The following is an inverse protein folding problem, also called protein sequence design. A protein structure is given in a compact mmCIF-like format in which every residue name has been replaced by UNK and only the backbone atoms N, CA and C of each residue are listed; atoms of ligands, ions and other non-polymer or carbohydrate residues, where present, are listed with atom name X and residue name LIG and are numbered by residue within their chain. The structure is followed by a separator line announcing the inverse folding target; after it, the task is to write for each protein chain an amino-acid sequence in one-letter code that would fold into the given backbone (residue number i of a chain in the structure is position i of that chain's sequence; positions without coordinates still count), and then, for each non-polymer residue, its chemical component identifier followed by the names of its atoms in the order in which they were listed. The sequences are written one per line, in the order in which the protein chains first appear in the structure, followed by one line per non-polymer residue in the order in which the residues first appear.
data_IF_342419915297
#
_entry.id   IF_342419915297
#
_cell.length_a   1.000
_cell.length_b   1.000
_cell.length_c   1.000
_cell.angle_alpha   90.00
_cell.angle_beta   90.00
_cell.angle_gamma   90.00
#
_symmetry.space_group_name_H-M   'P 1'
#
loop_
_entity.id
_entity.type
_entity.pdbx_description
1 polymer ?
#
# COMPACT_ATOMS: atom_id res chain seq x y z
N UNK A 1 10.49 -12.19 2.02
CA UNK A 1 9.53 -11.96 3.01
C UNK A 1 8.50 -12.49 3.48
N UNK A 2 8.15 -13.69 4.31
CA UNK A 2 6.95 -14.43 4.55
C UNK A 2 6.32 -13.63 5.22
N UNK A 3 4.81 -13.83 4.42
CA UNK A 3 3.57 -13.19 5.35
C UNK A 3 3.28 -15.20 6.03
N UNK A 4 3.30 -14.71 7.30
CA UNK A 4 3.10 -15.68 8.25
C UNK A 4 1.60 -16.76 7.82
N UNK A 5 1.92 -17.02 7.00
CA UNK A 5 0.91 -18.14 6.77
C UNK A 5 1.03 -19.68 6.88
N UNK A 6 0.38 -19.78 7.96
CA UNK A 6 1.07 -21.40 8.86
C UNK A 6 0.12 -22.52 8.56
N UNK A 7 -0.90 -22.46 7.69
CA UNK A 7 -1.90 -23.22 7.17
C UNK A 7 -2.75 -23.13 5.95
N UNK A 8 -2.23 -24.58 5.09
CA UNK A 8 -2.88 -24.73 3.77
C UNK A 8 -4.22 -25.35 4.02
N UNK A 9 -5.32 -25.17 3.77
CA UNK A 9 -6.46 -25.73 4.26
C UNK A 9 -7.68 -25.94 2.95
N UNK A 10 -7.68 -27.15 2.71
CA UNK A 10 -8.63 -27.79 1.23
C UNK A 10 -10.31 -27.60 1.60
N UNK A 11 -10.46 -26.85 2.95
CA UNK A 11 -11.63 -26.67 3.54
C UNK A 11 -12.33 -25.52 3.10
N UNK A 12 -13.54 -25.03 3.02
CA UNK A 12 -13.95 -23.70 2.66
C UNK A 12 -14.74 -23.61 4.25
N UNK A 13 -13.57 -22.31 5.11
CA UNK A 13 -14.20 -22.33 6.06
C UNK A 13 -15.41 -21.05 6.52
N UNK A 14 -15.34 -20.55 5.16
CA UNK A 14 -16.16 -19.61 4.91
C UNK A 14 -16.83 -19.16 3.52
N UNK A 15 -18.44 -18.63 3.20
CA UNK A 15 -18.97 -18.86 2.45
C UNK A 15 -18.21 -17.87 1.12
N UNK A 16 -18.82 -17.73 0.09
CA UNK A 16 -17.85 -17.00 -0.89
C UNK A 16 -18.79 -16.13 -1.05
N UNK A 17 -18.36 -14.59 -0.80
CA UNK A 17 -18.49 -13.45 -0.32
C UNK A 17 -18.56 -12.99 1.26
N UNK A 18 -18.34 -14.05 1.69
CA UNK A 18 -18.05 -13.15 3.32
C UNK A 18 -17.42 -12.51 3.52
N UNK A 19 -17.68 -11.37 3.96
CA UNK A 19 -16.84 -9.94 4.62
C UNK A 19 -16.48 -10.40 5.74
N UNK A 20 -15.14 -10.54 6.33
CA UNK A 20 -14.25 -10.28 7.52
C UNK A 20 -15.24 -9.28 8.25
N UNK A 21 -15.32 -9.46 9.79
CA UNK A 21 -15.74 -8.16 10.39
C UNK A 21 -14.80 -7.73 10.62
N UNK A 22 -15.66 -6.76 10.29
CA UNK A 22 -14.67 -4.85 10.57
C UNK A 22 -14.05 -4.72 11.98
N UNK A 23 -13.31 -4.94 12.52
CA UNK A 23 -13.44 -4.50 14.37
C UNK A 23 -12.86 -3.63 14.32
N UNK A 24 -12.12 -2.47 13.25
CA UNK A 24 -12.09 -0.83 12.97
C UNK A 24 -12.44 -1.00 11.81
N UNK A 25 -12.92 0.76 12.31
CA UNK A 25 -13.58 1.15 11.75
C UNK A 25 -12.67 1.87 9.92
N UNK A 26 -11.81 2.56 10.90
CA UNK A 26 -10.57 2.71 9.83
C UNK A 26 -10.50 1.75 8.91
N UNK A 27 -10.54 0.22 9.12
CA UNK A 27 -9.78 -0.36 8.55
C UNK A 27 -10.82 -1.09 7.05
N UNK A 28 -10.34 -0.17 6.45
CA UNK A 28 -11.18 -0.84 4.73
C UNK A 28 -11.14 -1.45 4.32
N UNK A 29 -10.27 -2.83 5.01
CA UNK A 29 -10.14 -4.14 4.30
C UNK A 29 -11.07 -5.01 4.36
N UNK A 30 -12.07 -5.37 3.44
CA UNK A 30 -12.81 -6.43 3.28
C UNK A 30 -12.18 -7.16 2.30
N UNK A 31 -12.17 -8.46 2.93
CA UNK A 31 -11.81 -9.88 2.21
C UNK A 31 -13.08 -10.31 1.93
N UNK A 32 -13.23 -10.74 0.49
CA UNK A 32 -14.42 -11.35 -0.09
C UNK A 32 -14.06 -12.80 -0.53
N UNK A 33 -14.44 -13.79 0.06
CA UNK A 33 -13.45 -14.98 -0.55
C UNK A 33 -14.05 -15.18 -1.84
N UNK A 34 -12.96 -15.32 -3.19
CA UNK A 34 -13.58 -16.16 -4.04
C UNK A 34 -12.87 -16.97 -4.31
N UNK A 35 -13.48 -17.69 -5.62
CA UNK A 35 -13.03 -18.83 -6.18
C UNK A 35 -12.00 -18.47 -7.38
N UNK A 36 -10.37 -18.97 -7.00
CA UNK A 36 -9.71 -18.40 -7.94
C UNK A 36 -9.66 -19.50 -9.11
N UNK A 37 -9.78 -18.51 -10.36
CA UNK A 37 -9.33 -18.86 -11.66
C UNK A 37 -8.60 -20.13 -11.92
N UNK A 38 -9.05 -21.41 -12.03
CA UNK A 38 -8.56 -22.60 -12.50
C UNK A 38 -8.51 -22.81 -13.97
N UNK A 39 -6.68 -23.46 -14.42
CA UNK A 39 -7.26 -24.42 -15.34
C UNK A 39 -8.19 -25.51 -15.55
N UNK A 40 -7.76 -26.08 -16.47
CA UNK A 40 -8.42 -27.85 -16.77
C UNK A 40 -7.44 -28.65 -15.48
N UNK A 41 -6.49 -28.50 -15.67
CA UNK A 41 -5.48 -29.05 -14.46
C UNK A 41 -5.51 -28.93 -13.00
N UNK A 42 -6.57 -27.79 -12.73
CA UNK A 42 -6.95 -27.63 -11.27
C UNK A 42 -5.63 -26.60 -10.81
N UNK A 43 -4.59 -26.12 -11.75
CA UNK A 43 -3.77 -25.37 -11.23
C UNK A 43 -4.10 -23.98 -11.24
N UNK A 44 -3.69 -23.11 -10.12
CA UNK A 44 -3.64 -21.74 -10.36
C UNK A 44 -3.51 -20.87 -11.74
N UNK A 45 -4.43 -20.13 -12.40
CA UNK A 45 -3.57 -19.37 -13.27
C UNK A 45 -2.76 -18.23 -13.27
N UNK A 46 -1.94 -17.73 -12.75
CA UNK A 46 -1.22 -16.64 -12.22
C UNK A 46 -2.08 -15.18 -13.55
N UNK A 47 -1.91 -15.74 -14.78
CA UNK A 47 -1.98 -14.49 -15.51
C UNK A 47 -3.64 -14.26 -15.87
N UNK A 48 -4.39 -14.96 -14.79
CA UNK A 48 -5.84 -14.38 -14.45
C UNK A 48 -6.09 -13.78 -13.36
N UNK A 49 -4.84 -13.27 -12.80
CA UNK A 49 -4.57 -12.47 -11.33
C UNK A 49 -5.06 -11.41 -11.63
N UNK A 50 -5.24 -10.11 -10.29
CA UNK A 50 -5.61 -8.87 -10.91
C UNK A 50 -3.38 -8.25 -10.59
N UNK A 51 -3.18 -7.78 -11.71
CA UNK A 51 -1.57 -7.36 -11.67
C UNK A 51 -1.52 -6.13 -10.98
N UNK A 52 -0.64 -5.66 -10.10
CA UNK A 52 -0.13 -4.19 -10.34
C UNK A 52 0.55 -3.72 -11.30
N UNK A 53 0.17 -2.54 -11.78
CA UNK A 53 0.52 -2.10 -12.89
C UNK A 53 2.85 -1.38 -12.56
N UNK A 54 2.38 -0.95 -11.44
CA UNK A 54 3.31 -0.50 -10.72
C UNK A 54 3.77 -0.93 -9.29
N UNK A 55 5.60 -1.34 -9.18
CA UNK A 55 5.54 -1.89 -7.96
C UNK A 55 6.01 -0.82 -6.97
N UNK A 56 6.12 0.09 -7.06
CA UNK A 56 6.06 1.54 -6.16
C UNK A 56 5.69 2.88 -6.56
N UNK A 57 4.42 3.24 -5.85
CA UNK A 57 4.54 4.89 -6.20
C UNK A 57 5.25 5.90 -5.29
N UNK A 58 6.37 5.90 -4.23
CA UNK A 58 6.19 6.73 -4.08
C UNK A 58 8.28 5.56 -3.41
N UNK A 59 9.14 5.78 -3.88
CA UNK A 59 10.20 4.88 -3.58
C UNK A 59 10.74 5.04 -2.27
N UNK A 60 11.76 4.73 -1.36
CA UNK A 60 12.16 4.88 0.07
C UNK A 60 12.61 6.57 -0.23
N UNK A 61 11.34 6.92 0.54
CA UNK A 61 11.79 8.65 1.00
C UNK A 61 11.74 9.13 2.72
N UNK A 62 12.25 10.06 3.15
CA UNK A 62 12.41 10.63 4.36
C UNK A 62 11.24 10.67 4.93
N UNK A 63 11.26 10.40 5.84
CA UNK A 63 9.73 10.63 7.01
C UNK A 63 10.52 11.79 7.80
N UNK A 64 9.40 12.92 8.06
CA UNK A 64 9.71 13.74 8.59
C UNK A 64 9.56 13.29 10.29
N UNK A 65 11.14 13.77 10.94
CA UNK A 65 11.10 13.42 12.37
C UNK A 65 9.61 13.47 12.99
N UNK A 66 9.06 12.89 13.65
CA UNK A 66 8.66 13.19 14.44
C UNK A 66 8.60 12.53 16.13
N UNK A 67 8.98 13.15 17.08
CA UNK A 67 9.22 12.49 18.23
C UNK A 67 8.42 12.74 19.08
N UNK A 68 6.59 12.59 18.75
CA UNK A 68 5.73 12.56 19.32
C UNK A 68 4.75 11.93 18.60
N UNK A 69 5.22 10.96 17.67
CA UNK A 69 4.45 10.09 16.69
C UNK A 69 3.51 9.24 17.28
N UNK A 70 4.27 8.79 18.61
CA UNK A 70 3.88 7.48 19.53
C UNK A 70 2.60 7.94 19.37
N UNK A 71 0.93 7.10 19.45
CA UNK A 71 -0.44 7.17 18.99
C UNK A 71 -0.70 8.15 18.15
N UNK A 72 0.04 8.70 17.23
CA UNK A 72 -0.62 9.22 15.98
C UNK A 72 -0.93 8.16 14.88
N UNK A 73 -2.09 8.77 14.20
CA UNK A 73 -2.30 7.86 13.15
C UNK A 73 -1.66 8.93 11.65
N UNK A 74 -0.98 9.98 12.08
CA UNK A 74 -0.26 10.26 10.65
C UNK A 74 0.47 10.84 10.76
N UNK A 75 1.67 10.78 9.15
CA UNK A 75 3.03 11.04 9.45
C UNK A 75 3.02 11.75 7.88
N UNK A 76 4.31 12.50 7.93
CA UNK A 76 4.60 13.66 6.98
C UNK A 76 6.07 12.72 6.39
N UNK A 77 5.61 12.60 4.87
CA UNK A 77 7.18 12.04 3.81
C UNK A 77 7.40 12.94 2.64
N UNK A 78 8.46 13.10 2.32
CA UNK A 78 8.76 13.67 1.54
C UNK A 78 8.62 13.09 0.19
N UNK A 79 7.91 14.02 -0.44
CA UNK A 79 7.24 13.47 -2.03
C UNK A 79 8.61 14.00 -2.38
N UNK A 80 9.27 13.07 -3.74
CA UNK A 80 10.58 13.76 -4.52
C UNK A 80 9.79 14.19 -5.81
N UNK A 81 10.35 15.22 -6.81
CA UNK A 81 9.68 15.42 -8.15
C UNK A 81 9.44 14.49 -9.23
N UNK A 82 10.40 13.49 -9.13
CA UNK A 82 9.94 12.08 -9.64
C UNK A 82 8.73 11.32 -9.57
N UNK A 83 8.43 11.21 -7.86
CA UNK A 83 7.40 10.20 -7.62
C UNK A 83 6.01 10.54 -8.07
N UNK A 84 4.97 9.30 -7.37
CA UNK A 84 3.89 9.38 -7.92
C UNK A 84 3.53 8.53 -9.44
N UNK A 85 2.84 7.92 -9.65
CA UNK A 85 2.50 6.95 -10.93
C UNK A 85 2.61 7.45 -12.30
N UNK A 86 2.85 8.52 -12.42
CA UNK A 86 3.30 10.00 -13.44
C UNK A 86 4.62 10.72 -13.23
N UNK A 87 5.32 10.02 -12.35
CA UNK A 87 7.06 10.46 -12.55
C UNK A 87 7.03 12.09 -12.33
N UNK A 88 5.92 12.85 -11.62
CA UNK A 88 6.47 13.72 -12.08
C UNK A 88 5.75 14.85 -10.42
N UNK A 89 5.63 13.85 -9.71
CA UNK A 89 5.29 14.41 -7.73
C UNK A 89 3.58 14.73 -7.86
N UNK A 90 3.01 15.12 -8.70
CA UNK A 90 1.11 15.15 -8.72
C UNK A 90 0.54 14.25 -8.34
N UNK A 91 0.75 14.01 -6.89
CA UNK A 91 -0.51 13.26 -6.10
C UNK A 91 -1.94 13.29 -5.49
N UNK A 92 -2.98 13.26 -6.09
CA UNK A 92 -3.88 13.57 -6.02
C UNK A 92 -4.44 13.28 -4.35
N UNK A 93 -5.02 14.26 -3.83
CA UNK A 93 -6.17 13.75 -2.68
C UNK A 93 -6.82 12.75 -2.19
N UNK A 94 -6.18 11.64 -1.41
CA UNK A 94 -6.51 10.42 -1.25
C UNK A 94 -6.39 9.29 -2.46
N UNK A 95 -5.30 9.75 -3.15
CA UNK A 95 -4.95 8.57 -4.64
C UNK A 95 -4.13 7.29 -4.16
N UNK A 96 -4.20 7.40 -2.46
CA UNK A 96 -3.13 6.23 -1.97
C UNK A 96 -3.65 5.71 -1.17
N UNK A 97 -5.32 6.06 -0.89
CA UNK A 97 -6.18 5.47 -0.11
C UNK A 97 -6.34 3.89 -0.52
N UNK A 98 -6.42 3.06 0.64
CA UNK A 98 -6.28 1.58 0.05
C UNK A 98 -5.09 1.07 -0.32
N UNK A 99 -4.05 2.06 -0.41
CA UNK A 99 -2.37 1.09 -0.62
C UNK A 99 -2.25 1.02 1.12
N UNK A 100 -0.92 0.77 0.72
CA UNK A 100 0.16 0.70 1.63
C UNK A 100 1.36 1.36 2.15
N UNK A 101 1.97 1.92 3.30
CA UNK A 101 3.02 2.39 3.46
C UNK A 101 3.97 1.16 4.35
N UNK A 102 4.89 1.30 4.09
CA UNK A 102 6.11 0.47 5.01
C UNK A 102 6.78 1.57 5.53
N UNK A 103 7.79 1.45 6.41
CA UNK A 103 8.07 2.68 7.48
C UNK A 103 9.28 2.18 7.94
N UNK A 104 10.31 2.03 7.91
CA UNK A 104 12.02 1.77 8.03
C UNK A 104 12.09 2.78 9.27
N UNK A 105 11.89 2.35 10.46
CA UNK A 105 12.04 2.72 11.14
C UNK A 105 13.47 2.81 11.91
N UNK A 106 14.29 4.08 12.02
CA UNK A 106 15.84 4.10 12.26
C UNK A 106 16.11 3.87 13.91
N UNK A 107 17.08 2.95 13.77
CA UNK A 107 17.40 2.25 14.83
C UNK A 107 16.66 0.96 15.54
N UNK A 108 15.84 0.57 14.56
CA UNK A 108 14.74 -0.76 14.93
C UNK A 108 15.35 -1.60 13.56
N UNK A 109 14.89 -2.52 14.25
CA UNK A 109 15.63 -3.79 13.51
C UNK A 109 14.34 -4.40 12.34
N UNK A 110 13.01 -4.22 12.60
CA UNK A 110 12.14 -4.62 12.04
C UNK A 110 11.40 -2.92 11.57
N UNK A 111 10.08 -3.46 10.30
CA UNK A 111 9.20 -2.12 9.32
C UNK A 111 8.25 -2.41 10.19
N UNK A 112 7.31 -1.13 9.84
CA UNK A 112 6.04 -0.88 10.31
C UNK A 112 5.18 -1.05 8.84
N UNK A 113 3.97 -1.93 8.61
CA UNK A 113 3.56 -1.48 7.66
C UNK A 113 2.14 -1.40 7.90
N UNK A 114 1.88 -0.45 7.00
CA UNK A 114 -0.01 -0.06 7.59
C UNK A 114 -0.48 0.54 6.90
N UNK A 115 -1.90 0.46 6.51
CA UNK A 115 -2.61 0.95 5.76
C UNK A 115 -2.74 2.20 5.33
N UNK A 116 -2.35 2.90 4.05
CA UNK A 116 -3.19 4.38 3.47
C UNK A 116 -4.75 4.48 3.96
N UNK A 117 -5.21 5.41 4.92
CA UNK A 117 -6.43 6.01 5.02
C UNK A 117 -6.04 6.81 4.07
N UNK A 118 -6.18 8.40 4.23
CA UNK A 118 -5.98 9.03 3.44
C UNK A 118 -4.42 9.35 3.28
N UNK A 119 -4.25 10.68 1.71
CA UNK A 119 -3.14 11.49 1.74
C UNK A 119 -3.29 13.17 1.48
N UNK A 120 -3.17 13.92 1.66
CA UNK A 120 -2.85 15.17 1.43
C UNK A 120 -2.62 15.20 -0.41
N UNK A 121 -2.64 16.31 -1.06
CA UNK A 121 -2.46 16.41 -2.23
C UNK A 121 -1.05 16.92 -2.68
N UNK A 122 -0.23 17.09 -3.66
CA UNK A 122 1.29 17.44 -3.78
C UNK A 122 1.41 18.02 -5.27
N UNK A 123 2.00 19.11 -5.48
CA UNK A 123 1.76 20.04 -6.89
C UNK A 123 2.47 18.91 -7.62
N UNK A 124 2.00 19.04 -9.00
CA UNK A 124 3.15 18.80 -10.35
C UNK A 124 4.27 19.71 -10.54
N UNK A 125 5.35 18.84 -10.51
CA UNK A 125 6.61 19.86 -11.05
C UNK A 125 6.75 21.01 -9.69
N UNK A 126 6.36 20.95 -8.72
CA UNK A 126 6.68 21.75 -7.57
C UNK A 126 8.13 21.54 -6.68
N UNK A 127 9.06 20.34 -7.26
CA UNK A 127 9.96 20.16 -6.03
C UNK A 127 9.54 18.88 -5.18
N UNK A 128 10.58 18.92 -4.39
CA UNK A 128 10.03 17.66 -3.19
C UNK A 128 9.31 18.36 -2.04
N UNK A 129 8.16 17.48 -2.08
CA UNK A 129 7.47 18.58 -1.14
C UNK A 129 6.61 17.02 0.02
N UNK A 130 6.36 17.82 0.90
CA UNK A 130 5.60 17.09 2.51
C UNK A 130 4.28 16.36 2.26
N UNK A 131 3.92 15.22 2.07
CA UNK A 131 3.08 15.35 2.01
C UNK A 131 2.57 14.21 3.50
N UNK A 132 1.41 14.51 3.80
CA UNK A 132 0.52 13.64 5.12
C UNK A 132 -0.22 12.95 4.83
N UNK A 133 0.25 11.47 4.99
CA UNK A 133 -0.47 10.24 4.94
C UNK A 133 -1.14 10.16 6.21
N UNK A 134 -2.20 9.68 6.81
CA UNK A 134 -2.98 8.94 7.65
C UNK A 134 -3.43 7.09 7.47
N UNK A 135 -2.73 7.07 8.23
CA UNK A 135 -2.72 5.16 8.65
C UNK A 135 -4.17 5.01 9.33
N UNK A 136 -3.84 3.47 8.87
CA UNK A 136 -5.38 2.58 9.87
C UNK A 136 -5.23 2.18 11.03
N UNK A 137 -3.99 2.83 12.05
CA UNK A 137 -3.70 2.03 13.02
C UNK A 137 -2.57 3.41 13.98
N UNK A 138 -2.69 3.37 15.13
CA UNK A 138 -1.80 4.49 15.94
C UNK A 138 -0.47 4.20 15.18
N UNK A 139 0.73 4.98 15.40
CA UNK A 139 2.55 4.49 15.22
C UNK A 139 2.32 4.34 16.61
N UNK A 140 2.81 2.77 16.52
CA UNK A 140 3.41 2.43 18.23
C UNK A 140 4.78 3.05 18.62
N UNK A 141 5.54 3.89 17.63
CA UNK A 141 6.65 4.62 18.23
C UNK A 141 6.59 5.87 17.66
N UNK A 142 7.23 6.62 18.19
CA UNK A 142 8.06 7.60 17.53
C UNK A 142 8.91 7.71 16.44
N UNK A 143 8.93 8.93 15.46
CA UNK A 143 9.69 8.40 14.26
C UNK A 143 11.15 9.25 14.29
N UNK A 144 12.51 8.29 14.81
CA UNK A 144 13.43 9.17 14.92
C UNK A 144 13.75 9.35 13.40
N UNK A 145 15.27 10.76 13.64
CA UNK A 145 15.97 11.17 13.04
C UNK A 145 16.74 9.70 11.30
N UNK A 146 16.36 10.09 9.96
CA UNK A 146 16.63 9.30 9.34
C UNK A 146 15.48 8.12 9.19
N UNK A 147 14.17 7.91 9.54
CA UNK A 147 13.33 7.18 8.83
C UNK A 147 12.78 7.53 7.95
N UNK A 148 12.80 6.45 7.04
CA UNK A 148 12.23 6.34 6.09
C UNK A 148 11.00 5.56 5.46
N UNK A 149 10.31 5.79 4.39
CA UNK A 149 9.09 4.73 3.87
C UNK A 149 9.26 4.49 2.52
N UNK A 150 8.21 3.78 2.24
CA UNK A 150 8.09 3.46 1.26
C UNK A 150 6.36 3.22 0.70
N UNK A 151 6.01 3.57 -0.49
CA UNK A 151 4.46 4.15 -0.39
C UNK A 151 4.27 3.08 -1.68
N UNK A 152 3.38 2.46 -1.20
CA UNK A 152 2.61 1.29 -3.00
C UNK A 152 0.93 2.05 -2.34
N UNK A 153 0.94 2.51 -4.11
CA UNK A 153 -1.07 2.97 -4.24
C UNK A 153 -1.51 1.72 -3.94
N UNK A 154 -2.56 1.72 -3.57
CA UNK A 154 -4.34 0.63 -3.71
C UNK A 154 -3.86 -0.53 -4.99
N UNK A 155 -3.56 -1.54 -4.94
CA UNK A 155 -3.39 -2.55 -5.80
C UNK A 155 -4.44 -2.63 -6.73
N UNK A 156 -6.00 -2.65 -5.94
CA UNK A 156 -7.17 -2.04 -7.17
C UNK A 156 -7.67 -0.67 -7.62
N UNK A 157 -6.65 -0.35 -7.52
CA UNK A 157 -6.64 1.14 -8.50
C UNK A 157 -6.21 0.80 -10.10
N UNK A 158 -6.45 0.82 -10.89
CA UNK A 158 -6.55 0.61 -12.19
C UNK A 158 -6.26 -0.78 -12.40
N UNK A 159 -7.32 -1.35 -11.60
CA UNK A 159 -6.93 -2.93 -12.05
C UNK A 159 -7.64 -2.68 -13.43
N UNK A 160 -6.79 -3.27 -14.87
CA UNK A 160 -7.25 -3.61 -15.82
C UNK A 160 -7.54 -5.34 -15.84
N UNK A 161 -8.57 -5.51 -16.84
CA UNK A 161 -8.73 -6.87 -17.29
C UNK A 161 -7.97 -7.17 -18.74
N UNK A 162 -6.80 -8.40 -18.80
CA UNK A 162 -6.79 -8.66 -19.88
C UNK A 162 -5.48 -8.99 -19.62
N UNK A 163 -4.68 -9.73 -20.26
CA UNK A 163 -3.17 -10.41 -20.70
C UNK A 163 -2.16 -9.49 -21.61
N UNK A 164 -2.29 -8.38 -20.25
CA UNK A 164 -1.17 -6.75 -20.95
C UNK A 164 -0.03 -7.58 -20.67
N UNK A 165 0.81 -8.28 -21.62
CA UNK A 165 2.18 -8.12 -21.78
C UNK A 165 2.94 -6.89 -21.28
N UNK A 166 3.32 -6.57 -20.04
CA UNK A 166 4.40 -5.44 -19.41
C UNK A 166 4.26 -4.40 -20.57
N UNK A 167 3.81 -3.88 -20.99
CA UNK A 167 3.76 -2.63 -21.54
C UNK A 167 4.08 -1.30 -20.39
N UNK A 168 5.45 -1.04 -19.71
CA UNK A 168 5.44 0.05 -19.06
C UNK A 168 5.00 1.03 -20.19
N UNK A 169 4.36 2.25 -19.97
CA UNK A 169 4.07 3.47 -20.26
C UNK A 169 5.33 3.97 -20.19
N UNK A 170 6.31 4.34 -21.42
CA UNK A 170 7.67 5.01 -21.35
C UNK A 170 6.91 6.60 -21.49
N UNK A 171 6.70 7.45 -20.94
CA UNK A 171 7.25 8.76 -20.61
C UNK A 171 8.41 9.21 -20.92
#
# INVERSE_FOLDING_TARGET
MKQDIHQLSNFQRYPIGFRYPKTNHMDLRAFRYARAGVSDSGALVPSLGAHVGFTQDIPQVAVTQDLLATGKYTLEILVGATDGRRGNAGILANELAGGYIIIFVTGLTHTLNCMIVANTATIAGGGAQLMTVTVDKPLPYALGAGSNAEVIANPYLDVIEGNYDRQMIMG
#
